data_IF_664314618431
#
_entry.id   IF_664314618431
#
_cell.length_a   1.000
_cell.length_b   1.000
_cell.length_c   1.000
_cell.angle_alpha   90.00
_cell.angle_beta   90.00
_cell.angle_gamma   90.00
#
_symmetry.space_group_name_H-M   'P 1'
#
loop_
_entity.id
_entity.type
_entity.pdbx_description
1 polymer ?
#
# COMPACT_ATOMS: atom_id res chain seq x y z
N UNK A 1 7.64 13.19 -9.13
CA UNK A 1 6.67 12.69 -9.05
C UNK A 1 6.24 11.77 -8.79
N UNK A 2 5.50 11.53 -7.39
CA UNK A 2 5.21 10.36 -7.05
C UNK A 2 4.21 10.30 -7.56
N UNK A 3 4.00 8.30 -7.64
CA UNK A 3 3.06 7.79 -8.60
C UNK A 3 1.84 7.05 -6.70
N UNK A 4 0.36 7.26 -7.40
CA UNK A 4 -0.10 6.66 -6.44
C UNK A 4 -0.18 5.22 -5.92
N UNK A 5 0.75 4.50 -6.85
CA UNK A 5 1.04 2.81 -6.83
C UNK A 5 1.92 2.87 -6.14
N UNK A 6 3.25 3.83 -6.15
CA UNK A 6 4.79 3.44 -5.40
C UNK A 6 4.09 4.11 -3.88
N UNK A 7 3.29 5.16 -3.46
CA UNK A 7 2.74 5.16 -2.53
C UNK A 7 1.70 4.71 -1.51
N UNK A 8 0.98 3.57 -2.42
CA UNK A 8 0.42 2.11 -1.87
C UNK A 8 1.38 1.37 -1.57
N UNK A 9 2.18 1.16 -2.30
CA UNK A 9 2.92 0.07 -1.84
C UNK A 9 3.76 0.30 -0.84
N UNK A 10 4.27 1.63 -0.65
CA UNK A 10 4.89 1.99 0.50
C UNK A 10 4.55 2.51 1.96
N UNK A 11 2.83 2.20 1.87
CA UNK A 11 2.07 2.42 3.05
C UNK A 11 2.04 0.65 3.66
N UNK A 12 1.74 -0.06 2.64
CA UNK A 12 1.35 -1.34 2.79
C UNK A 12 2.67 -2.28 3.34
N UNK A 13 3.57 -1.96 2.44
CA UNK A 13 4.91 -2.93 3.42
C UNK A 13 4.84 -2.43 4.77
N UNK A 14 5.12 -0.70 4.83
CA UNK A 14 5.21 -0.40 6.20
C UNK A 14 4.33 -1.10 7.58
N UNK A 15 2.83 -1.08 7.01
CA UNK A 15 1.59 -1.17 7.57
C UNK A 15 2.04 -3.32 7.87
N UNK A 16 2.31 -3.69 7.01
CA UNK A 16 2.84 -5.12 7.39
C UNK A 16 4.10 -5.45 8.80
N UNK A 17 4.81 -4.59 8.59
CA UNK A 17 6.19 -4.70 9.36
C UNK A 17 5.84 -4.30 10.85
N UNK A 18 4.95 -3.37 10.80
CA UNK A 18 4.29 -2.66 11.66
C UNK A 18 3.40 -3.97 12.70
N UNK A 19 2.45 -4.46 11.98
CA UNK A 19 1.61 -5.36 12.43
C UNK A 19 2.35 -6.74 12.89
N UNK A 20 3.39 -7.34 11.53
CA UNK A 20 4.58 -8.22 12.07
C UNK A 20 5.50 -8.12 13.09
N UNK A 21 5.47 -6.72 14.02
CA UNK A 21 6.27 -6.42 15.30
C UNK A 21 7.54 -6.80 14.34
N UNK A 22 7.68 -6.69 13.40
CA UNK A 22 9.42 -6.81 12.55
C UNK A 22 9.73 -5.51 13.36
N UNK A 23 10.98 -5.72 13.87
CA UNK A 23 12.00 -4.99 15.12
C UNK A 23 13.79 -5.15 14.65
N UNK A 24 14.01 -5.37 13.24
CA UNK A 24 15.30 -4.97 12.81
C UNK A 24 15.61 -4.16 12.06
N UNK A 25 16.29 -2.97 12.68
CA UNK A 25 16.93 -1.67 11.72
C UNK A 25 16.58 -2.09 10.05
N UNK A 26 17.94 -2.86 9.76
CA UNK A 26 17.98 -3.58 8.61
C UNK A 26 16.56 -3.49 7.36
N UNK A 27 15.49 -4.14 7.95
CA UNK A 27 14.52 -4.20 7.32
C UNK A 27 14.07 -3.00 7.36
N UNK A 28 13.72 -1.65 7.76
CA UNK A 28 13.12 -0.61 7.55
C UNK A 28 14.37 0.31 6.78
N UNK A 29 15.51 -0.15 6.75
CA UNK A 29 16.63 0.27 5.63
C UNK A 29 16.11 0.32 4.47
N UNK A 30 15.77 -1.14 4.37
CA UNK A 30 15.56 -1.95 3.12
C UNK A 30 13.95 -1.10 2.42
N UNK A 31 13.21 -1.04 3.43
CA UNK A 31 12.03 -0.27 3.54
C UNK A 31 11.91 1.07 2.62
N UNK A 32 12.85 2.12 3.07
CA UNK A 32 12.95 2.97 2.95
C UNK A 32 14.10 3.15 1.42
N UNK A 33 15.18 2.50 0.84
CA UNK A 33 15.74 1.99 0.07
C UNK A 33 14.54 1.78 -1.24
N UNK A 34 13.52 0.63 -0.76
CA UNK A 34 13.07 -0.09 -1.92
C UNK A 34 12.01 1.27 -2.32
N UNK A 35 11.30 2.16 -1.44
CA UNK A 35 10.28 3.10 -1.42
C UNK A 35 10.50 4.56 -1.20
N UNK A 36 11.44 5.19 -2.40
CA UNK A 36 12.18 6.84 -2.31
C UNK A 36 10.93 7.40 -2.28
N UNK A 37 10.06 7.12 -2.17
CA UNK A 37 8.38 7.58 -1.72
C UNK A 37 8.54 8.63 -0.42
N UNK A 38 8.87 7.44 -0.05
CA UNK A 38 8.74 7.57 1.47
C UNK A 38 9.11 9.19 1.97
N UNK A 39 10.69 9.62 1.38
CA UNK A 39 11.01 10.92 1.40
C UNK A 39 10.28 11.89 0.77
N UNK A 40 9.57 11.78 -0.12
CA UNK A 40 8.52 13.08 -0.05
C UNK A 40 7.40 12.99 0.42
N UNK A 41 6.99 11.94 1.54
CA UNK A 41 6.19 12.60 2.48
C UNK A 41 6.76 13.20 3.75
N UNK A 42 8.09 12.65 3.52
CA UNK A 42 8.39 13.70 4.73
C UNK A 42 9.43 15.14 4.40
N UNK A 43 8.86 15.28 3.27
CA UNK A 43 9.38 16.85 2.55
C UNK A 43 10.53 16.98 1.62
N UNK A 44 11.43 15.67 1.67
CA UNK A 44 12.75 15.70 1.02
C UNK A 44 12.18 15.23 -0.51
N UNK A 45 12.92 15.86 -1.51
CA UNK A 45 12.46 15.91 -3.17
C UNK A 45 14.05 14.34 -3.65
N UNK A 46 14.71 14.35 -3.04
CA UNK A 46 15.77 13.13 -3.27
C UNK A 46 16.82 13.24 -1.58
N UNK A 47 16.80 11.42 -1.30
CA UNK A 47 17.41 10.92 -0.27
C UNK A 47 18.19 10.04 -1.27
N UNK A 48 19.74 9.77 -0.39
CA UNK A 48 20.31 8.78 -0.82
C UNK A 48 21.14 7.75 0.46
N UNK A 49 21.21 6.48 0.91
CA UNK A 49 21.69 5.92 1.91
C UNK A 49 23.33 6.09 1.74
N UNK A 50 23.55 6.27 3.16
CA UNK A 50 24.97 6.69 3.26
C UNK A 50 25.06 5.54 4.67
N UNK A 51 24.49 5.02 5.38
CA UNK A 51 25.05 3.63 5.80
C UNK A 51 26.48 3.13 5.41
N UNK A 52 26.61 1.56 6.45
CA UNK A 52 27.75 1.06 6.15
C UNK A 52 27.94 -0.05 4.91
N UNK A 53 27.21 -0.45 4.38
CA UNK A 53 26.92 -0.98 3.27
C UNK A 53 26.69 -0.33 1.97
N UNK A 54 26.17 1.00 1.89
CA UNK A 54 26.07 2.21 0.92
C UNK A 54 27.32 2.19 0.37
N UNK A 55 27.28 2.59 -1.00
CA UNK A 55 28.47 2.67 -2.01
C UNK A 55 28.78 4.30 -1.41
N UNK A 56 27.90 5.39 -1.14
CA UNK A 56 28.30 6.58 -0.57
C UNK A 56 28.68 6.77 1.16
N UNK A 57 29.75 7.47 0.94
CA UNK A 57 30.37 7.86 2.32
C UNK A 57 31.20 8.87 2.74
N UNK A 58 30.80 9.19 4.30
CA UNK A 58 31.04 10.95 4.61
C UNK A 58 32.57 10.44 4.60
N UNK A 59 33.57 11.25 4.65
CA UNK A 59 35.01 11.53 4.95
C UNK A 59 35.22 10.89 6.24
N UNK A 60 36.47 10.63 7.28
CA UNK A 60 36.56 10.34 8.60
C UNK A 60 36.37 11.73 9.29
N UNK A 61 35.59 12.00 10.44
CA UNK A 61 36.10 13.22 10.84
C UNK A 61 36.88 13.35 12.01
N UNK A 62 38.40 13.64 11.54
CA UNK A 62 39.38 14.01 12.48
C UNK A 62 39.16 14.57 13.76
N UNK A 63 38.72 15.72 14.06
CA UNK A 63 38.20 16.53 15.44
C UNK A 63 36.97 15.66 16.47
N UNK A 64 36.64 15.04 15.94
CA UNK A 64 35.39 14.25 16.55
C UNK A 64 35.77 12.03 16.61
N UNK A 65 36.85 12.12 15.79
CA UNK A 65 37.51 10.88 15.69
C UNK A 65 36.53 9.94 15.09
N UNK A 66 35.82 10.41 14.14
CA UNK A 66 34.38 9.11 13.71
C UNK A 66 34.56 9.28 12.24
N UNK A 67 33.84 8.13 11.59
CA UNK A 67 33.43 8.01 10.35
C UNK A 67 31.84 8.71 10.69
N UNK A 68 31.27 9.56 9.76
CA UNK A 68 30.25 9.44 9.76
C UNK A 68 28.89 8.68 8.86
N UNK A 69 27.49 7.76 9.63
CA UNK A 69 27.31 7.01 8.95
C UNK A 69 25.99 6.79 9.14
N UNK A 70 25.40 8.18 8.55
CA UNK A 70 23.70 8.04 8.90
C UNK A 70 23.34 7.19 8.19
N UNK A 71 21.84 7.24 8.15
CA UNK A 71 20.85 5.96 7.31
C UNK A 71 21.06 6.46 6.21
N UNK A 72 20.10 7.69 6.17
CA UNK A 72 19.99 8.26 4.63
C UNK A 72 20.58 10.07 5.05
N UNK A 73 21.03 10.61 3.88
CA UNK A 73 20.56 11.85 3.62
C UNK A 73 19.92 12.51 2.52
N UNK A 74 18.82 13.20 2.79
CA UNK A 74 18.11 14.28 2.00
C UNK A 74 18.02 15.58 1.82
N UNK A 75 17.72 15.77 1.02
CA UNK A 75 17.44 17.45 0.04
C UNK A 75 16.32 17.85 -0.26
N UNK A 76 15.18 19.56 0.42
CA UNK A 76 14.39 19.86 0.11
C UNK A 76 14.97 20.82 -0.78
N UNK A 77 14.72 20.63 -2.29
CA UNK A 77 15.22 21.44 -3.18
C UNK A 77 14.79 22.65 -2.99
N UNK A 78 13.59 23.41 -3.19
CA UNK A 78 13.10 24.62 -2.88
C UNK A 78 13.40 25.23 -2.05
N UNK A 79 14.01 24.96 -0.97
CA UNK A 79 14.56 25.07 0.64
C UNK A 79 15.72 25.29 0.49
N UNK A 80 16.84 24.54 -0.16
CA UNK A 80 17.88 24.17 -0.22
C UNK A 80 18.60 23.57 1.12
N UNK A 81 17.42 22.60 2.02
CA UNK A 81 18.12 22.36 3.44
C UNK A 81 18.53 20.98 3.10
N UNK A 82 19.38 20.61 3.76
CA UNK A 82 20.21 19.02 3.70
C UNK A 82 19.53 18.28 5.13
N UNK A 83 18.92 17.20 4.92
CA UNK A 83 18.28 16.58 6.07
C UNK A 83 18.86 15.37 6.29
N UNK A 84 19.76 15.15 7.40
CA UNK A 84 19.94 13.71 7.87
C UNK A 84 18.99 12.95 8.56
N UNK A 85 18.44 11.57 8.17
CA UNK A 85 17.26 10.81 8.47
C UNK A 85 17.96 9.50 9.07
N UNK A 86 17.28 9.67 10.16
CA UNK A 86 18.45 8.43 10.97
C UNK A 86 17.07 7.68 11.18
N UNK A 87 17.47 6.25 10.96
CA UNK A 87 16.22 4.96 11.29
C UNK A 87 17.10 4.21 12.68
N UNK A 88 15.53 4.27 13.42
CA UNK A 88 15.81 3.20 14.66
C UNK A 88 14.88 2.52 14.59
N UNK A 89 14.71 1.29 15.66
CA UNK A 89 13.63 0.16 15.81
C UNK A 89 12.13 1.02 16.16
N UNK A 90 11.14 0.38 16.10
CA UNK A 90 9.61 0.85 16.31
C UNK A 90 9.29 0.02 17.82
N UNK A 91 9.44 -1.14 17.51
CA UNK A 91 9.58 -1.55 19.17
C UNK A 91 10.34 -1.69 20.15
N UNK A 92 10.29 -0.62 21.39
CA UNK A 92 11.50 -0.16 22.58
C UNK A 92 11.42 -1.54 23.73
N UNK A 93 10.55 -1.78 23.56
CA UNK A 93 10.25 -2.44 24.51
C UNK A 93 9.82 -2.05 25.55
N UNK A 94 9.18 -2.74 27.15
CA UNK A 94 8.72 -1.90 28.07
C UNK A 94 9.64 -0.95 28.73
N UNK A 95 9.02 0.11 28.64
CA UNK A 95 9.32 1.68 29.43
C UNK A 95 9.27 1.36 31.00
N UNK A 96 10.15 0.24 31.45
CA UNK A 96 9.82 0.49 32.91
C UNK A 96 10.09 1.69 33.68
N UNK A 97 9.28 1.99 34.44
CA UNK A 97 8.97 3.11 35.13
C UNK A 97 9.75 3.15 36.06
N UNK A 98 11.35 3.37 36.31
CA UNK A 98 12.02 2.92 37.79
C UNK A 98 11.80 4.07 38.91
N UNK A 99 10.87 4.99 38.55
CA UNK A 99 10.56 6.23 39.73
C UNK A 99 9.07 6.00 40.10
N UNK A 100 8.17 6.27 41.35
CA UNK A 100 7.09 6.57 41.80
C UNK A 100 6.59 8.04 41.41
N UNK A 101 7.32 8.37 39.99
CA UNK A 101 6.72 9.91 39.40
C UNK A 101 6.53 9.60 38.43
N UNK A 102 6.23 8.61 37.57
CA UNK A 102 5.98 7.99 36.25
C UNK A 102 6.93 8.56 35.54
N UNK A 103 8.28 9.15 35.67
CA UNK A 103 9.00 9.17 34.27
C UNK A 103 10.00 7.99 33.63
N UNK A 104 9.66 8.35 32.09
CA UNK A 104 10.29 7.29 31.49
C UNK A 104 11.44 7.18 31.15
N UNK A 105 12.59 7.55 32.10
CA UNK A 105 13.72 7.62 32.38
C UNK A 105 14.77 7.05 30.87
N UNK A 106 14.28 5.42 30.92
CA UNK A 106 15.09 4.42 29.55
C UNK A 106 14.67 4.89 28.47
N UNK A 107 13.61 5.44 27.96
CA UNK A 107 13.03 6.14 26.48
C UNK A 107 13.83 7.28 26.55
N UNK A 108 14.07 8.23 27.56
CA UNK A 108 14.55 9.66 27.44
C UNK A 108 16.01 9.56 27.12
N UNK A 109 16.65 8.49 28.17
CA UNK A 109 18.00 7.95 27.13
C UNK A 109 18.58 7.42 26.15
N UNK A 110 17.87 6.69 25.42
CA UNK A 110 17.64 6.03 24.37
C UNK A 110 17.33 7.55 23.10
N UNK A 111 16.24 7.98 23.32
CA UNK A 111 16.13 9.07 22.20
C UNK A 111 16.88 10.17 22.25
N UNK A 112 17.85 10.45 23.51
CA UNK A 112 18.71 11.89 24.07
C UNK A 112 20.08 10.96 23.17
N UNK A 113 19.94 9.65 23.35
CA UNK A 113 21.36 9.25 22.09
C UNK A 113 21.12 9.13 21.13
N UNK A 114 20.09 8.99 20.60
CA UNK A 114 19.87 8.81 18.78
C UNK A 114 19.97 10.08 18.09
N UNK A 115 19.35 11.34 18.90
CA UNK A 115 19.25 12.58 18.55
C UNK A 115 20.80 12.85 18.89
N UNK A 116 21.57 12.75 19.85
CA UNK A 116 23.18 13.35 19.93
C UNK A 116 23.52 12.48 18.92
N UNK A 117 23.78 11.76 18.53
CA UNK A 117 24.13 10.90 17.30
C UNK A 117 23.95 11.25 15.87
N UNK A 118 22.57 11.92 15.62
CA UNK A 118 21.98 12.42 14.29
C UNK A 118 22.97 13.49 14.47
N UNK A 119 22.59 14.42 15.56
CA UNK A 119 22.98 15.86 15.85
C UNK A 119 24.72 15.82 15.35
N UNK A 120 25.16 14.73 15.70
CA UNK A 120 26.82 14.96 15.08
C UNK A 120 26.92 14.44 13.97
N UNK A 121 26.37 13.68 13.30
CA UNK A 121 26.69 13.59 11.95
C UNK A 121 26.34 15.09 11.10
N UNK A 122 25.22 15.69 11.78
CA UNK A 122 24.83 16.52 11.06
C UNK A 122 26.62 17.88 11.00
N UNK A 123 26.44 18.31 12.54
CA UNK A 123 27.83 19.11 12.41
C UNK A 123 29.20 18.70 12.11
N UNK A 124 29.29 17.67 11.50
CA UNK A 124 30.59 17.08 11.39
C UNK A 124 30.07 17.19 9.63
N UNK A 125 28.81 17.08 9.06
CA UNK A 125 28.74 17.47 8.08
C UNK A 125 28.64 19.00 7.73
N UNK A 126 28.18 19.88 8.82
CA UNK A 126 28.30 21.30 8.62
C UNK A 126 29.51 21.76 8.67
N UNK A 127 30.53 21.13 9.14
CA UNK A 127 31.80 22.42 9.83
C UNK A 127 32.91 22.30 8.41
N UNK A 128 32.69 20.66 7.69
CA UNK A 128 33.89 20.28 6.91
C UNK A 128 33.43 20.57 5.40
N UNK A 129 33.95 21.00 5.04
CA UNK A 129 34.01 21.57 3.07
C UNK A 129 33.96 19.69 2.08
N UNK A 130 34.98 19.39 2.69
CA UNK A 130 35.04 17.92 1.58
C UNK A 130 33.63 16.99 2.44
N UNK A 131 33.04 16.84 3.65
CA UNK A 131 32.00 16.27 3.88
C UNK A 131 30.54 16.96 2.93
N UNK A 132 30.96 18.60 3.02
CA UNK A 132 29.35 19.16 2.27
C UNK A 132 29.80 18.85 0.86
N UNK A 133 30.80 19.03 0.03
CA UNK A 133 31.32 18.28 -1.10
C UNK A 133 30.70 17.43 -1.49
N UNK A 134 30.90 16.21 -0.72
CA UNK A 134 30.36 14.48 -0.98
C UNK A 134 29.13 14.37 -1.02
N UNK A 135 28.16 15.49 0.04
CA UNK A 135 26.87 15.48 -0.01
C UNK A 135 26.17 16.32 -1.34
N UNK A 136 27.04 17.25 -1.82
CA UNK A 136 26.42 18.15 -2.59
C UNK A 136 26.67 17.70 -4.05
N UNK A 137 27.33 16.25 -4.19
CA UNK A 137 27.50 15.60 -5.46
C UNK A 137 26.66 14.49 -5.50
N UNK A 138 26.58 13.82 -4.33
CA UNK A 138 25.80 12.55 -4.42
C UNK A 138 24.63 13.12 -4.13
N UNK A 139 23.80 14.10 -4.04
CA UNK A 139 22.43 14.42 -4.20
C UNK A 139 22.02 15.54 -5.30
N UNK A 140 23.00 15.79 -6.07
CA UNK A 140 23.25 17.00 -7.20
C UNK A 140 22.85 18.16 -6.77
N UNK A 141 22.96 19.24 -5.57
CA UNK A 141 22.77 20.34 -4.88
C UNK A 141 24.19 20.87 -5.07
N UNK A 142 23.67 21.89 -5.33
CA UNK A 142 24.39 23.34 -5.90
C UNK A 142 25.20 23.92 -4.53
N UNK A 143 24.32 24.53 -3.54
CA UNK A 143 24.15 25.07 -2.37
C UNK A 143 23.13 24.44 -1.58
N UNK A 144 24.00 24.37 -0.17
CA UNK A 144 23.31 23.97 1.21
C UNK A 144 22.87 25.07 2.15
N UNK A 145 21.55 25.50 2.17
CA UNK A 145 21.17 26.53 3.11
C UNK A 145 21.11 26.78 4.34
N UNK A 146 20.53 25.55 5.15
CA UNK A 146 20.18 24.61 6.23
C UNK A 146 20.58 23.46 6.36
N UNK A 147 20.89 22.85 7.86
CA UNK A 147 20.78 21.50 8.02
C UNK A 147 19.99 21.44 9.19
N UNK A 148 19.53 20.04 8.56
CA UNK A 148 18.29 19.82 9.35
C UNK A 148 18.20 17.86 10.03
N UNK A 149 17.80 17.59 11.15
CA UNK A 149 18.10 16.16 11.57
C UNK A 149 16.09 15.60 11.53
N UNK A 150 16.26 14.46 11.01
CA UNK A 150 14.88 13.47 11.31
C UNK A 150 15.20 12.04 11.52
N UNK A 151 14.74 11.89 12.99
CA UNK A 151 14.81 10.68 13.27
C UNK A 151 13.10 10.10 14.03
N UNK A 152 13.53 9.20 12.85
CA UNK A 152 12.45 7.80 12.58
C UNK A 152 12.36 6.85 13.83
N UNK A 153 11.45 6.52 14.64
CA UNK A 153 11.96 5.65 15.84
C UNK A 153 10.50 5.55 16.65
N UNK A 154 10.38 4.67 17.33
CA UNK A 154 9.62 4.13 18.27
C UNK A 154 7.61 3.77 17.71
N UNK A 155 7.01 3.91 18.27
CA UNK A 155 5.76 4.06 18.35
C UNK A 155 4.51 5.38 18.85
N UNK A 156 3.87 6.21 18.68
CA UNK A 156 3.53 7.34 19.36
C UNK A 156 3.03 6.66 20.88
N UNK A 157 2.16 5.87 20.79
CA UNK A 157 1.57 5.27 21.89
C UNK A 157 2.79 4.93 23.18
N UNK A 158 4.16 4.54 22.81
CA UNK A 158 5.04 4.05 23.65
C UNK A 158 5.60 5.34 24.35
N UNK A 159 5.06 6.40 23.71
CA UNK A 159 6.12 7.73 24.12
C UNK A 159 4.87 8.87 24.79
N UNK A 160 5.93 9.79 25.28
CA UNK A 160 4.86 11.16 25.84
C UNK A 160 5.40 12.27 24.99
N UNK A 161 4.46 12.54 24.48
CA UNK A 161 4.60 13.83 23.28
C UNK A 161 4.87 15.04 23.83
N UNK A 162 4.88 15.04 25.55
CA UNK A 162 5.18 16.21 25.91
C UNK A 162 6.94 16.31 26.20
N UNK A 163 7.47 15.52 26.42
CA UNK A 163 9.13 14.75 27.11
C UNK A 163 9.42 14.92 25.05
N UNK A 164 9.16 14.18 24.43
CA UNK A 164 9.45 14.55 22.79
C UNK A 164 10.04 15.89 22.58
N UNK A 165 8.61 16.75 22.48
CA UNK A 165 8.75 18.45 22.51
C UNK A 165 9.62 18.63 23.08
N UNK A 166 10.07 18.59 24.39
CA UNK A 166 10.80 18.91 25.65
C UNK A 166 12.44 18.71 24.34
N UNK A 167 12.48 17.37 24.00
CA UNK A 167 13.90 17.16 24.00
C UNK A 167 14.56 17.61 22.61
N UNK A 168 13.23 18.27 21.50
CA UNK A 168 13.31 18.76 20.34
C UNK A 168 14.20 20.06 20.51
N UNK A 169 13.19 20.72 21.28
CA UNK A 169 13.34 22.20 21.79
C UNK A 169 14.81 22.80 21.93
N UNK A 170 15.37 21.89 22.70
CA UNK A 170 16.56 22.01 23.18
C UNK A 170 18.00 21.84 22.45
N UNK A 171 17.79 21.60 21.53
CA UNK A 171 18.93 21.36 20.58
C UNK A 171 18.93 22.45 19.51
N UNK A 172 20.43 22.37 19.19
CA UNK A 172 20.81 23.70 18.34
C UNK A 172 20.53 23.34 16.59
N UNK A 173 20.51 21.89 16.13
CA UNK A 173 20.07 22.00 14.98
C UNK A 173 18.70 21.34 15.50
N UNK A 174 17.81 21.98 14.44
CA UNK A 174 16.29 21.49 14.23
C UNK A 174 15.86 20.21 13.95
N UNK A 175 15.84 19.24 15.03
CA UNK A 175 15.50 17.67 15.09
C UNK A 175 13.72 17.72 15.17
N UNK A 176 13.27 17.30 13.79
CA UNK A 176 12.12 16.09 14.13
C UNK A 176 12.58 14.92 14.85
N UNK A 177 11.36 14.61 15.35
CA UNK A 177 10.93 12.76 15.77
C UNK A 177 10.01 12.37 15.06
N UNK A 178 10.20 11.41 14.42
CA UNK A 178 8.68 10.68 13.49
C UNK A 178 8.53 9.53 13.88
N UNK A 179 7.37 9.51 14.92
CA UNK A 179 6.90 7.66 15.02
C UNK A 179 6.33 7.15 13.54
N UNK A 180 6.80 5.41 13.97
CA UNK A 180 6.19 4.99 12.36
C UNK A 180 4.82 4.88 12.25
N UNK A 181 4.09 4.85 13.21
CA UNK A 181 2.37 5.02 13.03
C UNK A 181 2.48 6.41 12.47
N UNK A 182 2.73 7.33 13.27
CA UNK A 182 2.77 8.83 12.85
C UNK A 182 2.95 8.93 10.83
N UNK A 183 4.37 8.49 10.90
CA UNK A 183 4.75 8.27 8.90
C UNK A 183 3.83 7.45 8.53
N UNK A 184 3.42 6.54 9.00
CA UNK A 184 1.86 5.76 8.35
C UNK A 184 1.03 6.51 8.10
N UNK A 185 0.38 7.28 9.36
CA UNK A 185 -0.28 8.25 8.98
C UNK A 185 -0.09 9.07 8.36
N UNK A 186 0.86 9.82 7.99
CA UNK A 186 0.94 10.81 6.92
C UNK A 186 1.34 10.30 5.63
N UNK A 187 2.16 9.10 5.38
CA UNK A 187 1.62 8.69 4.37
C UNK A 187 0.29 8.17 3.34
N UNK A 188 -0.55 7.61 4.54
CA UNK A 188 -2.16 7.55 4.58
C UNK A 188 -2.64 8.64 3.93
N UNK A 189 -2.71 9.61 4.55
CA UNK A 189 -2.83 11.20 4.09
C UNK A 189 -2.72 11.70 3.10
N UNK A 190 -1.15 11.38 2.77
CA UNK A 190 -0.91 12.02 0.90
C UNK A 190 -1.62 11.15 0.43
N UNK A 191 -1.74 9.91 0.55
CA UNK A 191 -2.65 8.86 -0.87
C UNK A 191 -4.02 9.84 -0.92
N UNK A 192 -4.32 9.29 0.65
CA UNK A 192 -5.88 10.03 0.60
C UNK A 192 -6.41 11.32 0.03
N UNK A 193 -5.43 12.77 0.13
CA UNK A 193 -5.97 13.93 -0.43
C UNK A 193 -7.04 14.10 -1.19
N UNK A 194 -6.91 12.97 -2.36
CA UNK A 194 -7.83 12.74 -3.57
C UNK A 194 -9.16 11.98 -3.50
N UNK A 195 -8.95 11.23 -1.93
CA UNK A 195 -9.77 10.20 -1.81
C UNK A 195 -10.44 10.34 -0.38
N UNK A 196 -10.50 11.13 0.23
CA UNK A 196 -11.23 11.23 1.46
C UNK A 196 -12.89 11.54 1.14
N UNK A 197 -13.55 11.80 0.36
CA UNK A 197 -14.57 11.65 -0.44
C UNK A 197 -15.55 10.43 -0.16
N UNK A 198 -14.45 9.21 -1.09
CA UNK A 198 -14.45 7.99 -1.72
C UNK A 198 -15.03 6.40 -0.17
N UNK A 199 -14.07 7.01 0.99
CA UNK A 199 -14.14 6.14 2.10
C UNK A 199 -15.88 5.50 2.76
N UNK A 200 -15.92 4.09 2.69
CA UNK A 200 -17.03 3.84 3.40
C UNK A 200 -18.53 4.17 2.53
N UNK A 201 -18.71 4.67 1.69
CA UNK A 201 -20.19 5.24 0.59
C UNK A 201 -20.78 4.50 0.59
N UNK A 202 -21.77 4.32 0.34
CA UNK A 202 -22.99 3.50 0.35
C UNK A 202 -23.07 3.35 -1.49
N UNK A 203 -23.13 1.29 -1.27
CA UNK A 203 -22.62 0.83 -2.65
C UNK A 203 -21.92 -0.46 -2.41
N UNK A 204 -20.80 -1.03 -3.17
CA UNK A 204 -20.97 -2.18 -3.18
C UNK A 204 -19.56 -2.80 -3.63
N UNK A 205 -18.58 -3.37 -2.40
CA UNK A 205 -17.46 -4.06 -3.36
C UNK A 205 -17.24 -4.81 -3.43
N UNK A 206 -16.39 -5.55 -4.25
CA UNK A 206 -16.06 -7.25 -4.84
C UNK A 206 -15.01 -7.46 -4.76
N UNK A 207 -14.76 -8.37 -3.86
CA UNK A 207 -13.11 -8.68 -3.66
C UNK A 207 -12.64 -10.23 -4.23
N UNK A 208 -11.57 -10.38 -5.22
CA UNK A 208 -12.01 -11.71 -5.95
C UNK A 208 -10.09 -11.52 -5.70
N UNK A 209 -9.74 -13.32 -5.50
CA UNK A 209 -8.09 -13.46 -4.82
C UNK A 209 -8.11 -14.50 -5.82
N UNK A 210 -7.53 -14.45 -6.95
CA UNK A 210 -7.59 -15.39 -8.26
C UNK A 210 -6.17 -15.52 -8.77
N UNK A 211 -5.69 -16.80 -9.71
CA UNK A 211 -4.73 -16.95 -10.13
C UNK A 211 -5.39 -17.37 -11.64
N UNK A 212 -5.01 -17.01 -13.19
CA UNK A 212 -5.75 -16.97 -14.27
C UNK A 212 -4.80 -18.23 -14.23
N UNK A 213 -5.39 -19.32 -15.23
CA UNK A 213 -4.37 -20.28 -16.53
C UNK A 213 -3.87 -19.31 -17.76
N UNK A 214 -3.03 -19.81 -18.31
CA UNK A 214 -2.27 -19.54 -19.36
C UNK A 214 -2.66 -19.45 -20.65
N UNK A 215 -4.53 -20.12 -20.82
CA UNK A 215 -5.07 -20.01 -21.61
C UNK A 215 -6.13 -19.51 -21.52
N UNK A 216 -6.77 -18.05 -22.22
CA UNK A 216 -8.28 -17.52 -21.96
C UNK A 216 -8.86 -17.97 -23.79
N UNK A 217 -9.99 -18.12 -23.37
CA UNK A 217 -11.30 -17.79 -24.42
C UNK A 217 -10.80 -16.73 -24.98
N UNK A 218 -10.86 -16.57 -26.54
CA UNK A 218 -11.13 -15.20 -27.65
C UNK A 218 -11.81 -14.32 -27.12
N UNK A 219 -11.81 -13.16 -27.33
CA UNK A 219 -12.86 -11.82 -26.66
C UNK A 219 -13.17 -11.64 -24.93
N UNK A 220 -14.51 -11.49 -24.78
CA UNK A 220 -14.05 -11.69 -23.53
C UNK A 220 -14.50 -12.49 -22.54
N UNK A 221 -13.51 -12.92 -21.59
CA UNK A 221 -13.80 -13.60 -20.65
C UNK A 221 -13.91 -13.61 -19.03
N UNK A 222 -15.23 -13.83 -18.83
CA UNK A 222 -15.68 -13.53 -17.71
C UNK A 222 -15.37 -13.99 -16.80
N UNK A 223 -15.15 -13.51 -15.43
CA UNK A 223 -14.80 -13.79 -13.93
C UNK A 223 -15.84 -13.94 -13.37
N UNK A 224 -16.96 -12.80 -13.72
CA UNK A 224 -18.31 -12.30 -12.89
C UNK A 224 -19.16 -11.56 -13.10
N UNK A 225 -20.11 -11.81 -13.18
CA UNK A 225 -21.41 -11.37 -13.62
C UNK A 225 -22.36 -10.77 -12.65
N UNK A 226 -22.73 -9.77 -12.50
CA UNK A 226 -23.65 -9.07 -11.46
C UNK A 226 -24.91 -8.37 -11.78
N UNK A 227 -26.29 -8.64 -11.43
CA UNK A 227 -27.60 -8.15 -12.41
C UNK A 227 -27.94 -9.04 -13.06
N UNK A 228 -29.53 -8.04 -13.44
CA UNK A 228 -29.84 -9.32 -14.77
C UNK A 228 -29.48 -8.92 -16.19
N UNK A 229 -29.44 -9.98 -16.68
CA UNK A 229 -28.89 -10.12 -18.39
C UNK A 229 -29.21 -8.35 -19.48
N UNK A 230 -30.15 -7.97 -18.57
CA UNK A 230 -30.78 -6.73 -19.90
C UNK A 230 -30.29 -5.14 -19.56
N UNK A 231 -30.31 -5.33 -18.41
CA UNK A 231 -29.75 -3.74 -17.61
C UNK A 231 -29.21 -3.96 -16.20
N UNK A 232 -28.58 -2.67 -16.12
CA UNK A 232 -28.30 -2.83 -14.70
C UNK A 232 -27.00 -3.76 -14.28
N UNK A 233 -26.21 -3.84 -15.32
CA UNK A 233 -25.54 -5.11 -14.96
C UNK A 233 -24.09 -4.35 -14.62
N UNK A 234 -23.00 -5.16 -13.87
CA UNK A 234 -21.56 -5.08 -13.50
C UNK A 234 -21.44 -6.34 -13.78
N UNK A 235 -19.73 -6.50 -15.09
CA UNK A 235 -19.22 -7.25 -15.42
C UNK A 235 -18.05 -7.24 -15.01
N UNK A 236 -17.09 -8.55 -14.47
CA UNK A 236 -15.76 -8.01 -14.32
C UNK A 236 -15.16 -9.06 -15.86
N UNK A 237 -14.28 -9.05 -16.72
CA UNK A 237 -13.51 -9.83 -17.48
C UNK A 237 -12.50 -9.44 -18.02
N UNK A 238 -11.89 -10.29 -18.22
CA UNK A 238 -10.55 -10.37 -19.32
C UNK A 238 -10.62 -9.99 -20.80
N UNK A 239 -10.55 -8.77 -21.58
CA UNK A 239 -10.25 -8.28 -22.67
C UNK A 239 -8.64 -8.15 -23.12
N UNK A 240 -7.75 -8.26 -23.87
CA UNK A 240 -7.13 -7.51 -24.27
C UNK A 240 -5.88 -7.66 -23.52
N UNK A 241 -5.12 -8.26 -22.68
CA UNK A 241 -4.22 -8.67 -21.75
C UNK A 241 -4.72 -7.50 -20.26
N UNK A 242 -5.84 -6.80 -20.18
CA UNK A 242 -6.61 -6.35 -19.64
C UNK A 242 -7.73 -6.63 -18.24
N UNK A 243 -7.52 -6.46 -17.26
CA UNK A 243 -9.08 -7.10 -16.07
C UNK A 243 -9.55 -5.57 -17.05
N UNK A 244 -11.20 -5.80 -17.29
CA UNK A 244 -12.44 -4.74 -17.63
C UNK A 244 -12.99 -5.07 -16.64
N UNK A 245 -13.78 -3.78 -16.01
CA UNK A 245 -14.57 -3.48 -15.13
C UNK A 245 -15.50 -2.94 -15.81
N UNK A 246 -16.91 -3.69 -16.43
CA UNK A 246 -17.77 -2.58 -16.96
C UNK A 246 -19.38 -2.51 -16.17
N UNK A 247 -19.82 -1.55 -15.89
CA UNK A 247 -21.02 -1.22 -15.72
C UNK A 247 -21.68 -0.79 -16.78
N UNK A 248 -23.03 -1.99 -16.87
CA UNK A 248 -24.07 -1.05 -17.78
C UNK A 248 -25.35 -0.77 -17.39
N UNK A 249 -25.62 0.61 -17.42
CA UNK A 249 -26.82 1.28 -16.62
C UNK A 249 -27.93 1.00 -17.03
N UNK A 250 -29.35 1.68 -16.44
CA UNK A 250 -30.73 1.31 -16.83
C UNK A 250 -30.95 1.85 -18.29
N UNK A 251 -30.05 3.21 -18.48
CA UNK A 251 -30.00 4.20 -20.09
C UNK A 251 -29.06 3.28 -20.66
N UNK A 252 -28.55 1.88 -20.57
CA UNK A 252 -27.82 1.14 -21.64
C UNK A 252 -26.98 1.91 -22.48
N UNK A 253 -26.08 2.96 -21.21
CA UNK A 253 -24.83 3.82 -20.79
C UNK A 253 -23.91 2.80 -20.41
N UNK A 254 -22.26 2.20 -21.23
CA UNK A 254 -21.43 1.54 -21.00
C UNK A 254 -20.36 2.82 -19.94
N UNK A 255 -20.16 2.17 -18.72
CA UNK A 255 -18.88 3.03 -18.28
C UNK A 255 -18.51 1.62 -17.99
N UNK A 256 -16.52 2.20 -18.03
CA UNK A 256 -15.53 1.18 -18.01
C UNK A 256 -14.46 1.82 -17.19
N UNK A 257 -13.72 0.58 -16.48
CA UNK A 257 -12.52 0.58 -16.31
C UNK A 257 -11.04 -0.10 -16.52
N UNK A 258 -10.13 -0.13 -16.67
CA UNK A 258 -8.95 -1.12 -16.94
C UNK A 258 -8.02 -0.89 -16.22
N UNK A 259 -7.64 -2.42 -16.15
CA UNK A 259 -5.90 -2.22 -15.11
C UNK A 259 -5.16 -3.34 -16.07
N UNK A 260 -4.54 -3.23 -16.39
CA UNK A 260 -3.15 -4.24 -16.46
C UNK A 260 -3.42 -5.61 -15.98
N UNK A 261 -3.09 -6.37 -16.87
CA UNK A 261 -2.74 -7.81 -16.19
C UNK A 261 -0.97 -8.18 -15.59
N UNK A 262 -0.67 -8.05 -14.93
CA UNK A 262 0.88 -8.59 -14.25
C UNK A 262 1.01 -10.58 -14.19
N UNK A 263 1.02 -10.69 -15.40
CA UNK A 263 1.59 -12.09 -15.50
C UNK A 263 0.20 -13.12 -15.51
N UNK A 264 0.46 -13.85 -14.74
CA UNK A 264 -0.81 -15.02 -14.71
C UNK A 264 -1.23 -14.88 -12.97
N UNK A 265 -0.78 -14.14 -11.60
CA UNK A 265 -1.05 -13.84 -10.75
C UNK A 265 -0.20 -14.72 -9.73
N UNK A 266 -0.43 -14.71 -8.37
CA UNK A 266 -2.01 -14.59 -8.09
C UNK A 266 -2.21 -12.75 -8.13
N UNK A 267 -3.39 -12.62 -8.23
CA UNK A 267 -3.85 -10.90 -8.39
C UNK A 267 -4.89 -11.10 -7.30
N UNK A 268 -5.16 -9.84 -6.77
CA UNK A 268 -5.74 -9.10 -5.47
C UNK A 268 -6.86 -8.42 -6.63
N UNK A 269 -7.99 -8.48 -6.81
CA UNK A 269 -8.81 -7.59 -7.58
C UNK A 269 -9.92 -7.16 -6.82
N UNK A 270 -9.84 -5.40 -6.63
CA UNK A 270 -11.05 -4.99 -5.86
C UNK A 270 -11.77 -4.51 -6.91
N UNK A 271 -12.95 -4.59 -7.20
CA UNK A 271 -13.80 -3.46 -7.52
C UNK A 271 -14.69 -2.83 -6.42
N UNK A 272 -14.40 -1.63 -6.52
CA UNK A 272 -15.09 -0.27 -6.05
C UNK A 272 -16.99 0.15 -6.60
N UNK A 273 -17.99 0.35 -6.14
CA UNK A 273 -18.79 1.01 -6.79
C UNK A 273 -19.40 1.99 -5.44
N UNK A 274 -20.06 3.47 -5.80
CA UNK A 274 -21.01 3.95 -5.38
C UNK A 274 -21.80 4.87 -5.79
N UNK A 275 -22.76 5.39 -5.55
CA UNK A 275 -23.97 5.98 -6.31
C UNK A 275 -24.92 6.33 -4.90
N UNK A 276 -24.48 7.43 -4.79
CA UNK A 276 -25.12 8.13 -3.51
C UNK A 276 -25.12 9.69 -3.97
N UNK A 277 -25.55 10.40 -2.70
CA UNK A 277 -25.77 12.27 -2.73
C UNK A 277 -24.13 12.48 -3.25
N UNK A 278 -23.08 12.05 -3.20
CA UNK A 278 -22.01 12.54 -3.17
C UNK A 278 -21.73 12.57 -4.58
N UNK A 279 -22.41 11.68 -5.59
CA UNK A 279 -22.38 11.63 -7.09
C UNK A 279 -21.96 9.69 -6.92
N UNK A 280 -21.49 9.50 -8.51
CA UNK A 280 -21.31 8.02 -8.58
C UNK A 280 -19.53 8.12 -8.56
N UNK A 281 -18.86 6.72 -7.71
CA UNK A 281 -17.63 6.64 -7.83
C UNK A 281 -17.51 5.13 -8.33
N UNK A 282 -16.63 4.85 -9.40
CA UNK A 282 -16.07 3.34 -9.47
C UNK A 282 -14.36 3.23 -9.58
N UNK A 283 -14.22 2.26 -9.06
CA UNK A 283 -12.69 2.29 -9.05
C UNK A 283 -12.42 0.56 -9.49
N UNK A 284 -11.68 0.36 -9.86
CA UNK A 284 -10.59 -1.15 -10.07
C UNK A 284 -9.38 -1.05 -9.65
N UNK A 285 -9.27 -1.88 -8.81
CA UNK A 285 -7.77 -2.13 -8.22
C UNK A 285 -7.19 -3.60 -8.22
N UNK A 286 -5.80 -4.03 -9.08
CA UNK A 286 -5.23 -4.60 -9.44
C UNK A 286 -4.04 -4.98 -8.37
N UNK A 287 -3.60 -5.56 -7.48
CA UNK A 287 -2.41 -5.20 -6.60
C UNK A 287 -2.44 -4.13 -6.39
N UNK A 288 -1.02 -3.47 -7.09
CA UNK A 288 -0.50 -1.88 -6.68
C UNK A 288 -1.55 -0.81 -7.89
N UNK A 289 -2.05 -1.31 -8.17
CA UNK A 289 -2.69 -0.58 -9.74
C UNK A 289 -4.17 -0.78 -9.56
N UNK A 290 -4.90 0.92 -9.56
CA UNK A 290 -5.73 1.78 -9.53
C UNK A 290 -6.42 2.61 -10.20
N UNK A 291 -7.72 2.16 -11.38
CA UNK A 291 -8.40 2.95 -11.83
C UNK A 291 -9.33 3.48 -11.20
N UNK A 292 -9.76 4.66 -11.47
CA UNK A 292 -10.78 5.12 -10.86
C UNK A 292 -11.88 5.73 -11.95
N UNK A 293 -12.99 6.03 -11.57
CA UNK A 293 -14.03 7.08 -12.27
C UNK A 293 -14.88 7.60 -11.29
N UNK A 294 -14.70 9.18 -11.27
CA UNK A 294 -15.75 9.81 -10.31
C UNK A 294 -16.66 10.82 -11.20
N UNK A 295 -17.97 10.75 -10.78
CA UNK A 295 -18.49 11.70 -11.94
C UNK A 295 -19.69 12.46 -10.32
N UNK A 296 -19.03 13.83 -10.36
CA UNK A 296 -19.48 14.62 -9.49
C UNK A 296 -21.16 14.44 -8.74
N UNK A 297 -22.01 15.32 -9.30
CA UNK A 297 -23.04 15.73 -8.60
C UNK A 297 -23.83 14.62 -10.16
N UNK A 298 -23.65 13.70 -10.96
CA UNK A 298 -23.87 12.56 -11.78
C UNK A 298 -24.16 11.75 -10.81
N UNK A 299 -25.65 11.12 -10.57
CA UNK A 299 -25.73 9.82 -10.77
C UNK A 299 -26.08 8.91 -11.56
N UNK A 300 -24.92 7.73 -11.58
CA UNK A 300 -25.03 6.67 -12.75
C UNK A 300 -26.56 5.65 -12.56
N UNK A 301 -27.31 5.56 -13.27
CA UNK A 301 -28.77 5.22 -13.02
C UNK A 301 -28.97 3.56 -13.32
N UNK A 302 -27.48 2.78 -12.24
CA UNK A 302 -27.29 1.61 -12.35
C UNK A 302 -27.87 0.57 -10.54
N UNK A 303 -28.63 -0.01 -11.03
CA UNK A 303 -29.27 -0.37 -9.58
C UNK A 303 -28.99 -2.39 -9.82
N UNK A 304 -27.69 -2.45 -9.99
CA UNK A 304 -27.68 -4.34 -10.09
C UNK A 304 -27.81 -5.09 -8.93
N UNK A 305 -28.96 -5.65 -9.62
CA UNK A 305 -29.19 -6.77 -8.54
C UNK A 305 -28.50 -7.70 -7.67
N UNK A 306 -27.62 -7.38 -6.78
CA UNK A 306 -26.45 -7.99 -6.51
C UNK A 306 -26.68 -9.52 -5.74
N UNK A 307 -28.22 -9.64 -5.26
CA UNK A 307 -28.61 -11.05 -5.04
C UNK A 307 -28.49 -11.99 -6.26
N UNK A 308 -28.11 -11.12 -7.31
CA UNK A 308 -28.34 -12.30 -8.45
C UNK A 308 -26.94 -11.75 -8.92
N UNK A 309 -25.84 -13.50 -9.35
CA UNK A 309 -24.86 -13.50 -9.53
C UNK A 309 -24.42 -14.84 -10.36
N UNK A 310 -23.67 -14.58 -11.18
CA UNK A 310 -23.06 -15.66 -12.17
C UNK A 310 -21.19 -15.67 -11.43
N UNK A 311 -20.28 -16.37 -11.08
CA UNK A 311 -19.18 -16.68 -10.97
C UNK A 311 -18.90 -17.51 -12.10
N UNK A 312 -17.53 -16.70 -13.29
CA UNK A 312 -17.03 -18.21 -14.11
C UNK A 312 -17.99 -17.69 -15.33
N UNK A 313 -18.57 -16.87 -15.69
CA UNK A 313 -19.41 -16.93 -16.32
C UNK A 313 -19.80 -15.62 -16.82
N UNK A 314 -20.47 -15.23 -17.99
CA UNK A 314 -21.67 -14.15 -18.06
C UNK A 314 -23.04 -14.64 -17.47
N UNK A 315 -23.80 -13.83 -17.45
CA UNK A 315 -25.15 -13.80 -17.02
C UNK A 315 -25.84 -15.04 -17.82
N UNK A 316 -25.85 -15.48 -18.95
CA UNK A 316 -26.03 -16.41 -19.70
C UNK A 316 -25.37 -17.66 -20.00
N UNK A 317 -24.23 -17.73 -18.75
CA UNK A 317 -23.46 -18.85 -18.57
C UNK A 317 -22.45 -19.40 -19.76
N UNK A 318 -22.41 -18.29 -20.44
CA UNK A 318 -21.29 -18.56 -21.38
C UNK A 318 -19.78 -17.68 -21.22
N UNK A 319 -18.99 -18.05 -21.99
CA UNK A 319 -17.92 -17.10 -22.36
C UNK A 319 -17.03 -16.84 -20.74
N UNK A 320 -16.65 -18.04 -20.00
CA UNK A 320 -16.26 -18.14 -18.88
C UNK A 320 -14.35 -17.85 -18.78
N UNK A 321 -13.96 -16.95 -17.91
CA UNK A 321 -12.63 -17.39 -17.78
C UNK A 321 -11.75 -18.81 -17.72
N UNK A 322 -10.94 -18.78 -17.57
CA UNK A 322 -9.68 -20.36 -17.28
C UNK A 322 -8.90 -19.27 -15.69
N UNK A 323 -9.71 -19.75 -14.45
CA UNK A 323 -9.01 -19.22 -13.36
C UNK A 323 -9.29 -20.39 -12.44
N UNK A 324 -8.23 -20.21 -11.13
CA UNK A 324 -8.59 -20.32 -9.85
C UNK A 324 -8.75 -19.68 -9.01
N UNK A 325 -10.39 -19.77 -8.54
CA UNK A 325 -10.52 -18.97 -7.23
C UNK A 325 -9.67 -18.67 -5.89
N UNK A 326 -9.04 -18.35 -5.42
CA UNK A 326 -8.75 -18.56 -4.10
C UNK A 326 -9.92 -17.89 -2.75
N UNK A 327 -10.51 -16.55 -3.01
CA UNK A 327 -11.32 -16.05 -2.14
C UNK A 327 -12.59 -15.33 -3.07
N UNK A 328 -13.81 -15.06 -2.63
CA UNK A 328 -14.50 -14.23 -3.51
C UNK A 328 -15.49 -13.68 -2.40
N UNK A 329 -15.09 -11.89 -2.13
CA UNK A 329 -16.66 -11.74 -1.44
C UNK A 329 -16.89 -10.53 -1.13
N UNK A 330 -18.04 -9.70 -0.83
CA UNK A 330 -18.62 -8.60 -1.21
C UNK A 330 -18.46 -8.07 0.14
N UNK A 331 -19.09 -6.56 -0.03
CA UNK A 331 -18.87 -5.75 1.34
C UNK A 331 -20.05 -4.43 1.08
N UNK A 332 -20.93 -4.52 1.65
CA UNK A 332 -22.36 -3.81 0.72
C UNK A 332 -21.74 -1.54 1.09
N UNK A 333 -20.79 -1.99 1.12
CA UNK A 333 -19.97 -0.43 0.54
C UNK A 333 -18.57 -0.18 0.14
N UNK A 334 -18.20 0.45 -0.21
CA UNK A 334 -16.46 0.87 -0.41
C UNK A 334 -16.32 0.84 0.50
N UNK A 335 -14.98 0.02 0.94
CA UNK A 335 -13.62 0.12 1.65
C UNK A 335 -13.17 1.65 2.04
N UNK A 336 -12.66 1.42 3.89
CA UNK A 336 -11.98 2.09 4.24
C UNK A 336 -10.63 2.17 3.53
N UNK A 337 -9.39 2.95 3.94
CA UNK A 337 -8.60 2.41 3.73
C UNK A 337 -7.48 1.30 4.65
N UNK A 338 -7.94 1.59 6.07
CA UNK A 338 -7.80 -0.03 7.15
C UNK A 338 -8.26 -0.99 5.77
N UNK A 339 -9.61 -1.07 5.92
CA UNK A 339 -10.02 -2.74 5.24
C UNK A 339 -9.75 -2.76 3.77
N UNK A 340 -9.24 -1.89 2.97
CA UNK A 340 -8.72 -2.13 2.05
C UNK A 340 -7.10 -2.82 2.47
N UNK A 341 -6.26 -2.26 3.43
CA UNK A 341 -4.72 -3.01 4.09
C UNK A 341 -4.93 -4.14 4.59
N UNK A 342 -6.08 -4.44 5.42
CA UNK A 342 -6.46 -5.47 5.96
C UNK A 342 -6.75 -6.79 4.91
N UNK A 343 -7.36 -6.54 4.00
CA UNK A 343 -7.56 -6.81 3.27
C UNK A 343 -6.87 -7.59 2.07
N UNK A 344 -6.06 -6.73 1.94
CA UNK A 344 -4.53 -7.04 0.33
C UNK A 344 -3.39 -7.72 1.53
N UNK A 345 -3.36 -7.37 3.06
CA UNK A 345 -2.87 -8.60 3.73
C UNK A 345 -2.93 -9.88 3.48
N UNK A 346 -4.76 -9.94 3.90
CA UNK A 346 -5.23 -11.40 4.20
C UNK A 346 -5.20 -12.39 2.55
N UNK A 347 -5.33 -11.26 1.26
CA UNK A 347 -4.63 -12.14 0.07
C UNK A 347 -3.23 -12.65 0.24
N UNK A 348 -2.06 -11.50 0.81
CA UNK A 348 -0.90 -12.17 0.70
C UNK A 348 -0.61 -13.61 1.70
N UNK A 349 -1.50 -13.93 2.98
CA UNK A 349 -1.09 -14.68 3.96
C UNK A 349 -1.33 -15.71 3.23
N UNK A 350 -3.09 -15.75 2.58
CA UNK A 350 -4.06 -17.30 1.72
C UNK A 350 -2.78 -17.34 0.62
N UNK A 351 -2.31 -16.31 -0.87
CA UNK A 351 -1.55 -17.26 -1.59
C UNK A 351 -0.30 -17.73 -1.23
N UNK A 352 0.24 -17.16 0.16
CA UNK A 352 1.53 -18.10 0.35
C UNK A 352 0.94 -18.85 1.16
N UNK A 353 -0.61 -19.74 1.66
CA UNK A 353 -0.22 -20.41 2.63
C UNK A 353 -0.96 -21.50 1.70
N UNK A 354 -0.60 -23.05 2.36
CA UNK A 354 -1.38 -24.26 1.32
C UNK A 354 -2.95 -24.23 1.71
N UNK A 355 -3.69 -24.20 0.90
CA UNK A 355 -4.53 -24.22 1.07
C UNK A 355 -5.49 -24.75 -0.15
N UNK A 356 -7.21 -24.73 -0.21
CA UNK A 356 -7.89 -25.14 -1.61
C UNK A 356 -7.84 -23.69 -2.30
N UNK A 357 -8.31 -24.01 -3.20
CA UNK A 357 -8.79 -22.70 -4.62
C UNK A 357 -9.74 -24.19 -5.60
N UNK A 358 -10.90 -23.03 -6.37
CA UNK A 358 -11.89 -23.36 -6.83
C UNK A 358 -11.00 -22.92 -8.12
N UNK A 359 -11.28 -24.61 -9.24
CA UNK A 359 -10.52 -24.14 -10.90
C UNK A 359 -12.24 -23.76 -11.80
N UNK A 360 -11.95 -22.84 -12.23
CA UNK A 360 -12.93 -22.20 -12.93
C UNK A 360 -12.56 -22.50 -14.53
N UNK A 361 -12.99 -23.59 -15.57
CA UNK A 361 -12.76 -23.66 -16.70
C UNK A 361 -13.88 -23.08 -17.63
N UNK A 362 -13.37 -22.51 -19.00
CA UNK A 362 -14.41 -21.55 -19.99
C UNK A 362 -15.97 -22.16 -19.71
N UNK A 363 -16.16 -23.07 -19.58
CA UNK A 363 -17.42 -23.54 -19.76
C UNK A 363 -18.41 -23.52 -17.75
N UNK A 364 -17.36 -23.65 -17.23
CA UNK A 364 -17.50 -23.66 -15.71
C UNK A 364 -18.28 -22.65 -15.16
N UNK A 365 -19.54 -22.47 -14.28
CA UNK A 365 -20.07 -21.52 -13.80
C UNK A 365 -20.55 -21.90 -12.34
N UNK A 366 -20.85 -20.87 -11.57
CA UNK A 366 -22.21 -21.13 -10.53
C UNK A 366 -22.67 -20.07 -10.47
N UNK A 367 -23.93 -20.34 -10.00
CA UNK A 367 -25.35 -18.88 -9.95
C UNK A 367 -25.54 -18.59 -8.27
N UNK A 368 -25.72 -17.04 -7.82
CA UNK A 368 -26.10 -17.72 -6.77
C UNK A 368 -27.83 -17.93 -7.20
N UNK A 369 -28.15 -18.65 -5.82
CA UNK A 369 -29.76 -19.27 -6.30
C UNK A 369 -30.72 -18.30 -5.13
N UNK A 370 -31.98 -18.32 -4.79
CA UNK A 370 -32.95 -17.76 -3.94
C UNK A 370 -32.18 -17.91 -2.56
N UNK A 371 -31.91 -19.38 -2.58
CA UNK A 371 -31.50 -19.40 -1.08
C UNK A 371 -30.39 -19.06 -0.36
N UNK A 372 -29.45 -18.29 -1.13
CA UNK A 372 -28.01 -17.56 -1.05
C UNK A 372 -26.41 -18.55 -1.25
N UNK A 373 -27.19 -19.91 -1.74
CA UNK A 373 -26.19 -20.48 -1.84
C UNK A 373 -25.66 -20.29 -3.89
N UNK A 374 -24.60 -20.52 -3.60
CA UNK A 374 -24.03 -20.84 -5.18
C UNK A 374 -24.15 -22.25 -5.43
N UNK A 375 -24.57 -22.17 -6.99
CA UNK A 375 -25.10 -23.68 -7.01
C UNK A 375 -24.74 -23.54 -9.18
N UNK A 376 -24.34 -24.80 -9.13
CA UNK A 376 -24.64 -24.99 -10.53
C UNK A 376 -25.53 -26.75 -10.86
N UNK A 377 -26.55 -26.89 -11.77
CA UNK A 377 -27.34 -27.73 -11.86
C UNK A 377 -26.73 -28.83 -12.55
N UNK A 378 -25.90 -28.13 -13.89
CA UNK A 378 -24.76 -29.26 -14.10
C UNK A 378 -24.02 -29.43 -13.98
N UNK A 379 -23.75 -31.10 -13.45
CA UNK A 379 -22.67 -31.46 -12.63
C UNK A 379 -21.08 -31.45 -14.09
N UNK A 380 -21.02 -31.43 -15.52
CA UNK A 380 -20.45 -31.42 -16.30
C UNK A 380 -19.93 -29.88 -16.25
N UNK A 381 -20.72 -28.87 -15.62
CA UNK A 381 -20.17 -27.61 -15.82
C UNK A 381 -19.62 -26.77 -14.52
N UNK A 382 -19.57 -27.76 -13.48
CA UNK A 382 -19.00 -27.74 -11.93
C UNK A 382 -18.07 -27.48 -11.94
N UNK A 383 -17.47 -26.37 -11.61
CA UNK A 383 -15.83 -25.85 -11.46
C UNK A 383 -15.52 -26.75 -10.53
N UNK A 384 -14.31 -26.88 -10.35
CA UNK A 384 -13.50 -28.54 -9.60
C UNK A 384 -12.80 -27.73 -8.50
N UNK A 385 -12.36 -28.49 -7.24
CA UNK A 385 -11.56 -27.95 -5.98
C UNK A 385 -10.26 -28.67 -6.33
N UNK A 386 -9.60 -27.79 -6.32
CA UNK A 386 -8.07 -27.30 -6.42
C UNK A 386 -7.27 -27.37 -5.16
N UNK A 387 -5.38 -27.88 -4.85
CA UNK A 387 -4.38 -27.80 -4.03
C UNK A 387 -3.94 -27.01 -4.21
N UNK A 388 -4.13 -25.54 -3.72
CA UNK A 388 -3.21 -24.72 -3.51
C UNK A 388 -1.95 -24.17 -3.05
N UNK A 389 -0.55 -23.93 -3.20
CA UNK A 389 -0.33 -23.39 -4.11
C UNK A 389 -0.21 -24.67 -5.42
N UNK A 390 -0.32 -24.72 -6.69
CA UNK A 390 -0.66 -25.32 -7.98
C UNK A 390 0.72 -25.97 -8.09
N UNK A 391 0.78 -27.23 -8.31
CA UNK A 391 2.36 -27.96 -8.01
C UNK A 391 2.73 -27.29 -9.66
N UNK A 392 4.14 -26.37 -9.78
CA UNK A 392 4.38 -26.42 -10.61
C UNK A 392 4.39 -27.50 -11.35
N UNK A 393 3.74 -28.11 -12.42
CA UNK A 393 3.94 -29.10 -13.29
C UNK A 393 5.69 -28.74 -14.11
N UNK A 394 6.80 -29.69 -14.17
CA UNK A 394 8.14 -28.88 -14.25
C UNK A 394 7.79 -28.84 -15.83
N UNK A 395 7.85 -27.39 -16.36
CA UNK A 395 8.26 -27.28 -17.53
C UNK A 395 10.03 -27.75 -18.07
#
# INVERSE_FOLDING_TARGET
MTTDEELWAAIYDLYCRLLSKTNDEASYQRLFEQHPVIFSVLGLDAAAAFEKSSPNSIPFDPERNFRPEPDFIGVDFPAGNVTVVELKTPFVGDITTGRRDGNRAKFKALAESYISQTTEYVESIRQRQEARDVVKQVLKVMKIADYRAKLIYALSAENDAHLVSSLMAQRKIPTEIIFYDDLLDRMVNAYSVGRRDVASRVGWCFVSHIHLAPTQPPGKAFLADYGAASADRISVYLENHEFVFECFDSQQKIHWLRAPLDGLGPHYVRFEFSNDSSGAYMSLNVNNFEAELRLGKSVLNLLPDTGLFTLGADSSGKRGAHFYMLEHYLVGRTMSLVEKLDSFRYFEQKVNTASQCIEFKPKDYMVRQPSGHMAQERDDWKPVLRVWPLVKNGA
#
